data_IF_740630300327
#
_entry.id   IF_740630300327
#
_cell.length_a   1.000
_cell.length_b   1.000
_cell.length_c   1.000
_cell.angle_alpha   90.00
_cell.angle_beta   90.00
_cell.angle_gamma   90.00
#
_symmetry.space_group_name_H-M   'P 1'
#
loop_
_entity.id
_entity.type
_entity.pdbx_description
1 polymer ?
#
# COMPACT_ATOMS: atom_id res chain seq x y z
N UNK A 1 -10.28 -2.28 12.18
CA UNK A 1 -8.74 -2.27 11.96
C UNK A 1 -8.00 -3.34 11.34
N UNK A 2 -7.99 -4.68 12.00
CA UNK A 2 -7.05 -5.39 12.01
C UNK A 2 -7.46 -5.67 10.36
N UNK A 3 -8.96 -6.19 9.77
CA UNK A 3 -9.09 -6.63 8.81
C UNK A 3 -8.76 -5.64 7.05
N UNK A 4 -8.72 -4.32 7.69
CA UNK A 4 -7.92 -2.66 6.84
C UNK A 4 -6.58 -2.91 6.38
N UNK A 5 -6.15 -3.33 7.88
CA UNK A 5 -4.18 -3.13 7.77
C UNK A 5 -3.89 -4.10 6.80
N UNK A 6 -4.37 -5.52 7.47
CA UNK A 6 -4.02 -6.65 6.61
C UNK A 6 -4.36 -6.74 4.92
N UNK A 7 -5.36 -5.77 4.54
CA UNK A 7 -6.13 -5.79 3.22
C UNK A 7 -4.98 -4.48 2.62
N UNK A 8 -4.97 -3.28 3.38
CA UNK A 8 -3.76 -2.58 3.15
C UNK A 8 -2.10 -3.30 2.86
N UNK A 9 -1.72 -4.22 3.48
CA UNK A 9 -0.36 -4.19 3.67
C UNK A 9 -0.31 -5.04 2.31
N UNK A 10 -1.23 -5.69 2.05
CA UNK A 10 -1.72 -6.85 1.06
C UNK A 10 -1.72 -6.21 -0.48
N UNK A 11 -2.29 -4.90 -0.44
CA UNK A 11 -2.34 -4.04 -1.83
C UNK A 11 -0.87 -3.18 -2.02
N UNK A 12 -0.12 -3.00 -1.10
CA UNK A 12 1.04 -2.51 -1.20
C UNK A 12 1.69 -3.83 -1.74
N UNK A 13 1.89 -4.48 -1.62
CA UNK A 13 2.94 -5.93 -2.78
C UNK A 13 2.01 -5.61 -4.04
N UNK A 14 0.75 -6.40 -4.33
CA UNK A 14 -0.05 -6.16 -5.56
C UNK A 14 0.44 -5.27 -6.32
N UNK A 15 0.21 -4.02 -5.61
CA UNK A 15 0.69 -2.95 -6.85
C UNK A 15 1.96 -2.77 -7.21
N UNK A 16 2.72 -2.85 -6.35
CA UNK A 16 4.61 -3.43 -7.12
C UNK A 16 4.50 -4.18 -7.68
N UNK A 17 4.53 -5.44 -7.53
CA UNK A 17 4.48 -6.68 -8.66
C UNK A 17 3.40 -6.45 -10.15
N UNK A 18 1.72 -5.94 -10.12
CA UNK A 18 1.14 -5.76 -11.04
C UNK A 18 1.91 -4.49 -12.18
N UNK A 19 2.27 -3.49 -11.13
CA UNK A 19 2.92 -2.35 -11.66
C UNK A 19 4.41 -3.05 -12.59
N UNK A 20 5.29 -4.00 -12.01
CA UNK A 20 6.94 -4.19 -12.73
C UNK A 20 6.40 -4.92 -13.90
N UNK A 21 4.95 -5.47 -13.86
CA UNK A 21 4.69 -6.55 -15.10
C UNK A 21 4.46 -5.47 -16.44
N UNK A 22 3.70 -4.44 -16.27
CA UNK A 22 3.52 -3.14 -17.13
C UNK A 22 4.44 -2.74 -18.09
N UNK A 23 4.05 -2.20 -19.49
CA UNK A 23 4.80 -2.13 -20.67
C UNK A 23 5.71 -0.81 -20.59
N UNK A 24 5.25 -0.06 -19.60
CA UNK A 24 6.01 1.38 -19.21
C UNK A 24 6.35 1.44 -18.23
N UNK A 25 7.76 2.88 -18.03
CA UNK A 25 7.70 2.90 -16.96
C UNK A 25 6.83 4.13 -16.30
N UNK A 26 6.10 5.08 -16.75
CA UNK A 26 4.66 5.40 -16.53
C UNK A 26 3.78 4.57 -16.07
N UNK A 27 3.51 3.45 -16.40
CA UNK A 27 2.52 2.43 -15.87
C UNK A 27 2.86 2.05 -14.55
N UNK A 28 4.52 1.58 -14.19
CA UNK A 28 4.61 1.18 -13.58
C UNK A 28 4.33 2.32 -12.61
N UNK A 29 4.70 3.66 -12.71
CA UNK A 29 4.65 4.60 -11.24
C UNK A 29 2.93 4.68 -10.95
N UNK A 30 2.06 4.66 -12.15
CA UNK A 30 1.29 4.78 -11.97
C UNK A 30 0.76 3.81 -10.69
N UNK A 31 1.14 2.51 -10.21
CA UNK A 31 1.00 0.98 -9.51
C UNK A 31 1.84 1.72 -8.38
N UNK A 32 2.86 2.18 -8.45
CA UNK A 32 3.85 2.43 -7.22
C UNK A 32 3.23 3.69 -6.45
N UNK A 33 2.61 5.02 -7.04
CA UNK A 33 1.27 6.22 -6.60
C UNK A 33 0.49 5.04 -5.52
N UNK A 34 -0.16 3.99 -6.15
CA UNK A 34 -1.39 3.63 -5.63
C UNK A 34 -0.88 2.30 -3.98
N UNK A 35 0.16 2.14 -4.50
CA UNK A 35 1.10 1.09 -3.44
C UNK A 35 1.43 1.95 -2.62
N UNK A 36 1.82 3.18 -2.53
CA UNK A 36 2.00 4.04 -1.13
C UNK A 36 1.02 4.94 -1.07
N UNK A 37 0.42 4.76 -1.58
CA UNK A 37 -1.38 5.20 -0.70
C UNK A 37 -1.56 3.97 0.43
N UNK A 38 -1.59 2.79 -0.53
CA UNK A 38 -1.99 1.87 0.72
C UNK A 38 -0.78 1.86 2.21
N UNK A 39 0.36 1.85 1.85
CA UNK A 39 1.88 2.19 2.87
C UNK A 39 0.96 3.42 3.84
N UNK A 40 0.52 4.64 3.17
CA UNK A 40 0.09 5.25 4.07
C UNK A 40 -0.47 5.16 4.79
N UNK A 41 -1.90 4.36 4.77
CA UNK A 41 -3.13 3.44 5.38
C UNK A 41 -2.23 3.07 6.18
N UNK A 42 -1.25 2.00 6.19
CA UNK A 42 -1.02 1.32 7.44
C UNK A 42 -0.23 1.68 8.01
N UNK A 43 0.41 3.04 8.37
CA UNK A 43 1.22 4.19 8.84
C UNK A 43 0.09 4.33 9.96
N UNK A 44 -0.63 5.05 9.40
CA UNK A 44 -2.24 5.55 10.18
C UNK A 44 -3.01 4.08 11.12
N UNK A 45 -2.77 3.42 10.40
CA UNK A 45 -3.63 2.34 11.36
C UNK A 45 -2.37 1.77 12.47
N UNK A 46 -0.99 1.89 12.31
CA UNK A 46 0.06 1.52 13.37
C UNK A 46 0.19 2.31 14.24
N UNK A 47 0.05 3.59 13.73
CA UNK A 47 0.16 5.05 14.97
C UNK A 47 -1.16 5.41 16.01
N UNK A 48 -2.27 4.83 15.01
CA UNK A 48 -3.28 4.98 15.77
C UNK A 48 -3.32 3.54 16.69
N UNK A 49 -3.02 2.05 16.53
CA UNK A 49 -2.93 0.87 17.42
C UNK A 49 -1.77 1.42 18.60
N UNK A 50 -0.61 2.15 18.72
CA UNK A 50 0.33 2.45 19.32
C UNK A 50 0.16 4.18 20.15
N UNK A 51 -0.61 4.53 19.34
CA UNK A 51 -1.19 6.12 20.28
C UNK A 51 -1.92 6.14 21.40
N UNK A 52 -2.89 5.32 20.54
CA UNK A 52 -4.08 4.69 22.18
C UNK A 52 -3.67 4.15 23.49
N UNK A 53 -2.49 4.01 23.73
CA UNK A 53 -2.13 3.85 25.23
C UNK A 53 -2.00 4.00 26.41
#
# INVERSE_FOLDING_TARGET
MISKLRRATTSVMANIVEGAVRKTTNDFLNFLYNARGYLFECECFLEFAFNLR
#
